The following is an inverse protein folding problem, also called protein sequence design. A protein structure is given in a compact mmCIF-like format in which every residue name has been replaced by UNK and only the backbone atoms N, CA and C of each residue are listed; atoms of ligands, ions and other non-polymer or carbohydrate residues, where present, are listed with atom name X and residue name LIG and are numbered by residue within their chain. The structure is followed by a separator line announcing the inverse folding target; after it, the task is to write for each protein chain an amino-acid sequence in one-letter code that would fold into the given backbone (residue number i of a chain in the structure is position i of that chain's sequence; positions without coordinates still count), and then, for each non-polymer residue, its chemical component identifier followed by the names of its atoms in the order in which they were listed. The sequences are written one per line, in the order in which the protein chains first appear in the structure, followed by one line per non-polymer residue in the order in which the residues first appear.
data_IF_879011145267
#
_entry.id   IF_879011145267
#
_cell.length_a   1.000
_cell.length_b   1.000
_cell.length_c   1.000
_cell.angle_alpha   90.00
_cell.angle_beta   90.00
_cell.angle_gamma   90.00
#
_symmetry.space_group_name_H-M   'P 1'
#
loop_
_entity.id
_entity.type
_entity.pdbx_description
1 polymer ?
#
# COMPACT_ATOMS: atom_id res chain seq x y z
N UNK A 1 15.46 13.92 -13.77
CA UNK A 1 16.60 12.80 -13.26
C UNK A 1 16.03 11.19 -13.28
N UNK A 2 17.13 10.58 -13.29
CA UNK A 2 16.98 9.69 -13.97
C UNK A 2 15.45 8.43 -13.83
N UNK A 3 15.02 7.59 -14.58
CA UNK A 3 13.92 6.97 -14.90
C UNK A 3 14.20 5.69 -14.54
N UNK A 4 14.59 5.53 -13.23
CA UNK A 4 14.99 4.03 -13.16
C UNK A 4 13.79 2.81 -13.16
N UNK A 5 13.03 3.52 -13.40
CA UNK A 5 11.94 2.41 -13.12
C UNK A 5 11.72 1.42 -12.11
N UNK A 6 11.99 1.34 -10.79
CA UNK A 6 12.11 0.86 -9.53
C UNK A 6 13.38 -0.28 -9.37
N UNK A 7 14.45 0.13 -9.99
CA UNK A 7 15.60 -1.18 -10.56
C UNK A 7 16.79 -0.05 -9.60
N UNK A 8 16.98 1.04 -8.70
CA UNK A 8 17.70 1.46 -8.06
C UNK A 8 16.96 2.05 -6.67
N UNK A 9 18.06 1.44 -5.70
CA UNK A 9 17.23 2.19 -4.23
C UNK A 9 18.45 2.68 -3.70
N UNK A 10 18.51 4.13 -3.41
CA UNK A 10 19.73 4.99 -2.64
C UNK A 10 19.38 4.70 -1.07
N UNK A 11 20.79 4.45 -0.31
CA UNK A 11 20.83 4.49 0.66
C UNK A 11 21.16 6.18 1.17
N UNK A 12 20.42 6.74 1.77
CA UNK A 12 21.01 8.18 2.72
C UNK A 12 20.24 8.06 4.11
N UNK A 13 21.30 9.08 4.59
CA UNK A 13 20.08 9.51 5.67
C UNK A 13 18.94 9.81 6.06
N UNK A 14 18.33 9.25 6.90
CA UNK A 14 16.63 9.50 7.12
C UNK A 14 16.26 10.98 6.37
N UNK A 15 16.78 11.63 7.44
CA UNK A 15 16.52 13.50 7.01
C UNK A 15 16.45 14.02 5.49
N UNK A 16 17.43 13.74 5.00
CA UNK A 16 17.11 13.56 3.76
C UNK A 16 16.31 12.74 2.99
N UNK A 17 16.51 11.58 2.99
CA UNK A 17 15.22 10.57 2.68
C UNK A 17 14.01 10.91 2.87
N UNK A 18 13.32 11.36 3.94
CA UNK A 18 12.49 12.25 3.83
C UNK A 18 12.41 13.60 3.52
N UNK A 19 13.36 14.31 3.18
CA UNK A 19 13.08 15.64 2.25
C UNK A 19 12.99 15.22 1.27
N UNK A 20 13.73 15.16 0.63
CA UNK A 20 13.29 14.22 -0.93
C UNK A 20 12.44 13.25 -1.83
N UNK A 21 11.63 12.78 -0.59
CA UNK A 21 10.43 11.81 -0.36
C UNK A 21 9.24 13.05 -1.06
N UNK A 22 9.29 14.10 0.21
CA UNK A 22 8.80 15.23 0.27
C UNK A 22 8.34 15.99 -1.24
N UNK A 23 9.36 16.10 -1.60
CA UNK A 23 9.49 17.23 -3.05
C UNK A 23 9.11 16.88 -4.01
N UNK A 24 8.35 17.72 -4.66
CA UNK A 24 8.14 17.31 -6.29
C UNK A 24 9.13 17.58 -7.43
N UNK A 25 8.44 15.97 -7.96
CA UNK A 25 7.55 15.47 -8.27
C UNK A 25 7.25 14.54 -7.01
N UNK A 26 6.50 13.75 -6.50
CA UNK A 26 6.17 13.20 -5.41
C UNK A 26 6.38 11.38 -6.44
N UNK A 27 7.21 11.18 -7.09
CA UNK A 27 8.07 9.99 -7.40
C UNK A 27 8.90 8.99 -6.84
N UNK A 28 9.42 9.81 -5.22
CA UNK A 28 9.95 8.75 -4.13
C UNK A 28 9.41 8.87 -3.07
N UNK A 29 9.67 7.36 -2.45
CA UNK A 29 9.66 7.10 -1.03
C UNK A 29 10.31 6.47 -0.06
N UNK A 30 10.68 6.38 0.99
CA UNK A 30 11.30 5.70 2.11
C UNK A 30 10.13 4.63 2.49
N UNK A 31 11.28 3.34 2.20
CA UNK A 31 11.14 1.99 2.66
C UNK A 31 11.62 1.41 3.37
N UNK A 32 11.09 1.18 4.77
CA UNK A 32 11.94 0.20 5.76
C UNK A 32 12.43 1.72 7.02
N UNK A 33 13.37 0.57 7.65
CA UNK A 33 13.43 1.54 9.15
C UNK A 33 14.53 1.99 9.20
N UNK A 34 14.45 2.67 9.98
CA UNK A 34 16.63 3.42 10.21
C UNK A 34 17.50 2.71 10.64
N UNK A 35 18.18 2.38 9.63
CA UNK A 35 19.41 1.43 9.78
C UNK A 35 20.53 1.83 11.55
N UNK A 36 20.26 2.84 11.44
CA UNK A 36 21.12 3.25 12.89
C UNK A 36 20.23 4.72 13.03
N UNK A 37 20.94 4.77 14.21
CA UNK A 37 20.39 6.44 14.96
C UNK A 37 21.24 7.04 15.11
N UNK A 38 21.61 8.08 14.06
CA UNK A 38 22.62 9.54 13.62
C UNK A 38 21.84 10.90 14.38
N UNK A 39 23.04 11.47 14.61
CA UNK A 39 22.54 12.74 15.58
C UNK A 39 23.33 13.49 14.47
N UNK A 40 22.44 14.88 14.80
CA UNK A 40 23.45 15.90 14.41
C UNK A 40 23.99 17.13 14.87
N UNK A 41 24.92 17.61 15.31
CA UNK A 41 25.58 18.35 16.63
C UNK A 41 26.06 19.75 15.77
N UNK A 42 26.25 21.30 16.94
CA UNK A 42 26.82 21.93 16.19
C UNK A 42 28.50 21.97 16.79
N UNK A 43 29.51 22.13 15.95
CA UNK A 43 30.69 21.42 16.37
C UNK A 43 31.27 23.63 16.81
N UNK A 44 32.03 23.75 18.10
CA UNK A 44 32.60 25.17 18.04
C UNK A 44 34.69 25.11 18.57
N UNK A 45 34.96 25.39 17.80
CA UNK A 45 36.51 25.75 18.40
C UNK A 45 36.90 25.20 19.75
N UNK A 46 37.70 25.18 20.26
CA UNK A 46 38.25 24.24 21.26
C UNK A 46 39.02 25.74 22.42
N UNK A 47 38.25 25.26 23.38
CA UNK A 47 38.02 26.51 24.66
C UNK A 47 37.24 28.42 24.34
N UNK A 48 36.11 27.14 23.57
CA UNK A 48 35.32 29.03 23.10
C UNK A 48 34.22 29.04 24.39
N UNK A 49 33.97 30.08 24.72
CA UNK A 49 32.80 30.59 25.98
C UNK A 49 31.63 30.44 24.69
N UNK A 50 31.58 30.64 23.80
CA UNK A 50 30.33 30.21 22.86
C UNK A 50 29.67 28.97 22.97
N UNK A 51 30.69 27.54 23.05
CA UNK A 51 29.96 26.55 23.45
C UNK A 51 28.82 25.99 23.91
N UNK A 52 29.59 26.71 25.39
CA UNK A 52 28.56 26.75 27.03
C UNK A 52 27.23 27.37 26.73
N UNK A 53 26.85 28.82 25.74
CA UNK A 53 25.55 29.36 25.60
C UNK A 53 25.09 28.85 24.54
N UNK A 54 25.69 28.29 23.20
CA UNK A 54 25.01 27.51 22.19
C UNK A 54 24.08 26.34 23.26
N UNK A 55 24.83 25.38 23.49
CA UNK A 55 24.70 24.39 24.29
C UNK A 55 22.85 24.77 24.97
N UNK A 56 23.18 25.87 25.98
CA UNK A 56 21.92 25.97 26.91
C UNK A 56 20.57 26.41 25.93
N UNK A 57 21.50 27.31 25.17
CA UNK A 57 20.47 28.10 24.08
C UNK A 57 19.51 27.31 23.12
N UNK A 58 20.08 25.86 22.89
CA UNK A 58 19.55 24.54 22.19
C UNK A 58 18.71 23.75 23.00
N UNK A 59 18.62 23.49 24.28
CA UNK A 59 18.05 22.64 25.09
C UNK A 59 16.78 24.27 25.48
N UNK A 60 17.04 25.03 25.91
CA UNK A 60 15.58 25.98 25.54
C UNK A 60 14.68 25.95 24.36
N UNK A 61 15.54 25.64 23.12
CA UNK A 61 14.79 25.49 21.77
C UNK A 61 13.83 24.26 22.06
N UNK A 62 14.56 23.26 22.35
CA UNK A 62 14.35 21.85 22.88
C UNK A 62 12.69 21.96 23.70
N UNK A 63 12.70 22.60 24.72
CA UNK A 63 11.72 22.62 25.60
C UNK A 63 10.70 23.55 25.26
N UNK A 64 11.16 24.70 23.95
CA UNK A 64 10.21 25.48 23.92
C UNK A 64 9.49 24.86 22.44
N UNK A 65 10.09 23.72 21.83
CA UNK A 65 8.94 22.90 20.91
C UNK A 65 9.91 23.74 19.38
N UNK A 66 10.10 24.25 19.49
CA UNK A 66 10.93 25.71 18.50
C UNK A 66 11.91 24.98 17.18
N UNK A 67 12.25 24.19 17.66
CA UNK A 67 12.99 22.67 16.52
C UNK A 67 11.68 22.74 16.29
N UNK A 68 10.43 22.09 16.49
CA UNK A 68 9.71 21.45 15.93
C UNK A 68 9.04 21.94 14.79
N UNK A 69 8.51 23.12 15.24
CA UNK A 69 7.85 23.91 14.30
C UNK A 69 9.08 24.29 12.88
N UNK A 70 10.23 24.71 13.24
CA UNK A 70 11.25 24.64 12.30
C UNK A 70 11.17 23.56 11.31
N UNK A 71 10.84 22.49 11.67
CA UNK A 71 11.16 21.05 11.10
C UNK A 71 10.35 21.49 10.44
N UNK A 72 8.97 21.34 10.79
CA UNK A 72 7.60 21.39 10.39
C UNK A 72 7.66 22.14 9.28
N UNK A 73 7.65 24.00 9.60
CA UNK A 73 8.05 24.68 8.32
C UNK A 73 8.97 24.16 7.00
N UNK A 74 10.12 23.76 7.38
CA UNK A 74 11.03 23.40 6.19
C UNK A 74 11.45 22.04 5.42
N UNK A 75 10.95 21.08 6.72
CA UNK A 75 10.57 19.91 6.27
C UNK A 75 9.57 19.25 5.75
N UNK A 76 8.42 19.91 5.64
CA UNK A 76 6.62 19.49 5.46
C UNK A 76 6.18 20.71 4.53
N UNK A 77 6.48 20.08 3.03
CA UNK A 77 6.41 21.39 2.52
C UNK A 77 5.65 20.16 0.76
N UNK A 78 5.38 20.65 -0.49
CA UNK A 78 5.36 19.50 -1.39
C UNK A 78 3.79 18.74 -1.51
N UNK A 79 4.14 17.46 -1.88
CA UNK A 79 3.77 16.33 -1.57
C UNK A 79 2.38 15.99 -0.02
N UNK A 80 3.39 16.78 0.55
CA UNK A 80 2.52 16.43 2.11
C UNK A 80 2.23 17.66 2.35
N UNK A 81 2.19 19.05 1.93
CA UNK A 81 1.23 20.17 2.35
C UNK A 81 -0.18 19.37 2.83
N UNK A 82 -0.57 19.52 4.27
CA UNK A 82 -1.64 18.78 4.26
C UNK A 82 -2.00 17.67 4.44
N UNK A 83 -1.28 16.80 4.87
CA UNK A 83 -0.86 15.36 4.81
C UNK A 83 -0.15 14.79 5.95
N UNK A 84 -0.58 13.80 6.50
CA UNK A 84 0.16 13.45 8.24
C UNK A 84 1.52 12.91 8.07
N UNK A 85 2.22 13.15 9.25
CA UNK A 85 3.51 12.09 8.65
C UNK A 85 3.63 10.63 8.56
N UNK A 86 2.45 10.23 8.66
CA UNK A 86 2.05 8.51 8.31
C UNK A 86 2.44 8.20 6.49
N UNK A 87 2.43 9.09 5.92
CA UNK A 87 2.68 8.77 4.28
C UNK A 87 4.37 8.66 4.31
N UNK A 88 4.73 8.76 4.92
CA UNK A 88 6.31 8.95 4.65
C UNK A 88 7.01 7.86 5.17
N UNK A 89 6.74 6.67 6.09
CA UNK A 89 7.34 6.06 6.66
C UNK A 89 7.11 4.67 6.16
N UNK A 90 5.46 4.48 6.30
CA UNK A 90 5.30 3.09 6.40
C UNK A 90 5.51 2.03 5.28
N UNK A 91 5.96 2.43 4.15
CA UNK A 91 6.20 1.80 3.01
C UNK A 91 5.25 0.66 2.61
N UNK A 92 3.85 0.52 2.84
CA UNK A 92 2.72 0.15 2.64
C UNK A 92 2.53 0.04 1.38
N UNK A 93 2.96 0.24 -0.20
CA UNK A 93 2.60 0.43 -1.41
C UNK A 93 1.92 -1.04 -2.06
N UNK A 94 1.85 -2.24 -1.56
CA UNK A 94 1.20 -3.19 -1.72
C UNK A 94 -0.34 -3.17 -1.64
N UNK A 95 -0.34 -3.18 0.19
CA UNK A 95 -1.73 -3.35 0.59
C UNK A 95 -2.89 -2.38 0.71
N UNK A 96 -2.07 -1.19 0.57
CA UNK A 96 -2.71 0.68 0.45
C UNK A 96 -3.15 0.88 -0.73
N UNK A 97 -2.28 0.60 -1.49
CA UNK A 97 -3.05 0.45 -2.94
C UNK A 97 -4.39 0.38 -3.27
N UNK A 98 -5.00 -0.85 -2.66
CA UNK A 98 -6.32 -0.69 -2.45
C UNK A 98 -7.27 -0.05 -1.74
N UNK A 99 -6.69 0.90 -0.87
CA UNK A 99 -7.42 1.63 0.13
C UNK A 99 -6.90 3.07 -0.49
N UNK A 100 -7.66 3.93 -0.77
CA UNK A 100 -7.09 5.39 -1.37
C UNK A 100 -7.07 6.09 -0.26
N UNK A 101 -6.66 7.14 0.19
CA UNK A 101 -6.05 7.89 1.43
C UNK A 101 -6.31 7.23 2.73
N UNK A 102 -5.87 7.30 3.49
CA UNK A 102 -5.47 7.04 5.03
C UNK A 102 -6.14 8.90 5.39
N UNK A 103 -7.08 8.43 5.45
CA UNK A 103 -8.47 9.44 5.78
C UNK A 103 -8.70 8.15 7.14
N UNK A 104 -8.79 8.50 8.26
CA UNK A 104 -8.55 7.44 9.61
C UNK A 104 -10.83 6.86 8.84
N UNK A 105 -10.37 5.63 10.01
CA UNK A 105 -11.14 4.55 9.56
C UNK A 105 -11.34 3.59 8.27
N UNK A 106 -10.78 2.92 7.53
CA UNK A 106 -11.54 2.03 6.59
C UNK A 106 -12.97 2.29 6.36
N UNK A 107 -13.36 2.74 5.80
CA UNK A 107 -14.66 2.86 5.08
C UNK A 107 -15.14 1.70 5.08
N UNK A 108 -16.14 0.83 5.70
CA UNK A 108 -16.79 -0.31 5.25
C UNK A 108 -17.82 0.00 4.07
N UNK A 109 -17.47 0.63 3.13
CA UNK A 109 -17.82 0.74 1.97
C UNK A 109 -17.32 0.33 1.26
N UNK A 110 -18.78 -0.88 1.25
CA UNK A 110 -18.13 -2.48 -0.10
C UNK A 110 -18.12 -2.02 -1.26
N UNK A 111 -17.59 -1.44 -1.94
CA UNK A 111 -17.49 -0.88 -3.16
C UNK A 111 -17.39 -1.83 -4.23
N UNK A 112 -18.39 -1.94 -5.28
CA UNK A 112 -18.44 -3.10 -6.07
C UNK A 112 -17.39 -3.75 -7.04
N UNK A 113 -15.74 -2.52 -7.11
CA UNK A 113 -14.53 -3.04 -7.09
C UNK A 113 -14.34 -4.38 -7.01
N UNK A 114 -14.50 -4.03 -6.10
CA UNK A 114 -13.84 -5.27 -4.19
C UNK A 114 -14.14 -6.75 -4.74
N UNK A 115 -15.64 -6.67 -5.29
CA UNK A 115 -16.66 -8.24 -5.29
C UNK A 115 -16.78 -8.55 -6.58
N UNK A 116 -15.95 -7.59 -7.37
CA UNK A 116 -15.82 -8.15 -9.05
C UNK A 116 -15.39 -9.33 -9.40
N UNK A 117 -14.47 -9.69 -8.62
CA UNK A 117 -13.77 -11.24 -8.54
C UNK A 117 -14.74 -12.32 -8.35
N UNK A 118 -16.23 -11.86 -7.63
CA UNK A 118 -17.43 -12.95 -7.47
C UNK A 118 -18.19 -12.93 -8.75
N UNK A 119 -18.24 -11.96 -8.75
CA UNK A 119 -19.08 -11.50 -10.60
C UNK A 119 -18.75 -12.34 -11.40
N UNK A 120 -16.94 -12.46 -11.82
CA UNK A 120 -16.32 -13.00 -13.15
C UNK A 120 -16.51 -14.41 -12.50
N UNK A 121 -16.29 -14.46 -11.52
CA UNK A 121 -16.40 -16.54 -11.46
C UNK A 121 -17.97 -16.66 -11.51
N UNK A 122 -18.64 -16.20 -11.03
CA UNK A 122 -20.33 -16.80 -11.14
C UNK A 122 -20.61 -16.81 -12.81
N UNK A 123 -20.54 -15.47 -13.70
CA UNK A 123 -20.79 -15.78 -15.21
C UNK A 123 -20.19 -16.85 -15.88
N UNK A 124 -18.53 -16.99 -15.66
CA UNK A 124 -18.21 -18.12 -16.10
C UNK A 124 -18.79 -19.30 -15.70
N UNK A 125 -18.86 -19.61 -14.65
CA UNK A 125 -20.01 -20.91 -14.23
C UNK A 125 -20.94 -21.64 -15.23
N UNK A 126 -21.77 -19.96 -15.18
CA UNK A 126 -23.15 -20.19 -16.31
C UNK A 126 -22.57 -20.35 -17.42
N UNK A 127 -21.46 -19.80 -18.16
CA UNK A 127 -20.97 -19.72 -19.21
C UNK A 127 -20.44 -21.19 -19.63
N UNK A 128 -19.57 -21.58 -18.12
CA UNK A 128 -19.48 -22.77 -18.95
C UNK A 128 -20.40 -24.23 -18.29
N UNK A 129 -21.28 -23.87 -17.74
CA UNK A 129 -22.59 -24.73 -17.14
C UNK A 129 -23.74 -24.70 -18.94
N UNK A 130 -24.00 -23.84 -19.68
CA UNK A 130 -24.89 -23.43 -20.60
C UNK A 130 -23.60 -24.42 -22.02
N UNK A 131 -22.68 -24.32 -21.96
CA UNK A 131 -21.84 -24.62 -23.28
C UNK A 131 -21.99 -26.38 -22.87
N UNK A 132 -21.77 -26.66 -22.02
CA UNK A 132 -21.91 -28.28 -21.93
C UNK A 132 -23.49 -28.93 -22.12
N UNK A 133 -24.21 -28.33 -21.55
CA UNK A 133 -25.48 -28.71 -22.23
C UNK A 133 -25.94 -28.43 -23.38
N UNK A 134 -25.03 -27.32 -24.31
CA UNK A 134 -25.63 -27.65 -25.77
C UNK A 134 -24.80 -28.39 -26.43
N UNK A 135 -23.76 -29.12 -25.65
CA UNK A 135 -23.11 -29.96 -26.71
C UNK A 135 -23.26 -31.32 -26.73
N UNK A 136 -24.11 -31.65 -24.70
CA UNK A 136 -24.62 -32.83 -24.84
C UNK A 136 -26.09 -32.92 -25.83
N UNK A 137 -27.06 -32.16 -25.76
CA UNK A 137 -27.93 -32.33 -26.78
C UNK A 137 -27.41 -32.20 -28.18
N UNK A 138 -27.01 -31.61 -28.56
CA UNK A 138 -26.40 -31.78 -29.98
C UNK A 138 -25.52 -33.52 -29.93
N UNK A 139 -25.12 -34.21 -28.80
CA UNK A 139 -24.51 -35.26 -29.40
C UNK A 139 -25.74 -36.63 -29.10
N UNK A 140 -26.55 -36.26 -27.93
CA UNK A 140 -27.73 -36.94 -27.88
C UNK A 140 -28.31 -37.26 -28.91
N UNK A 141 -28.95 -35.86 -29.55
CA UNK A 141 -29.25 -35.72 -30.85
C UNK A 141 -28.88 -36.63 -32.29
N UNK A 142 -27.63 -37.06 -32.19
CA UNK A 142 -26.65 -37.02 -33.44
C UNK A 142 -26.10 -38.61 -32.83
N UNK A 143 -26.19 -39.31 -31.46
CA UNK A 143 -25.91 -40.69 -31.28
C UNK A 143 -26.96 -41.68 -30.85
N UNK A 144 -27.91 -41.19 -30.51
CA UNK A 144 -29.14 -41.60 -29.64
C UNK A 144 -28.88 -42.33 -27.95
N UNK A 145 -27.51 -41.79 -27.60
CA UNK A 145 -27.54 -41.94 -26.09
C UNK A 145 -28.10 -41.27 -24.98
N UNK A 146 -28.42 -41.33 -24.05
CA UNK A 146 -29.33 -41.38 -22.65
C UNK A 146 -28.71 -39.95 -22.32
N UNK A 147 -29.27 -39.38 -21.69
CA UNK A 147 -28.61 -37.83 -21.18
C UNK A 147 -27.76 -38.36 -19.87
N UNK A 148 -25.96 -38.30 -19.70
CA UNK A 148 -25.50 -38.61 -19.05
C UNK A 148 -25.08 -37.41 -17.62
N UNK A 149 -25.86 -36.47 -17.67
CA UNK A 149 -25.69 -35.33 -16.67
C UNK A 149 -26.95 -35.32 -15.67
N UNK A 150 -27.87 -35.84 -16.25
CA UNK A 150 -29.10 -36.51 -15.34
C UNK A 150 -28.91 -37.59 -14.31
N UNK A 151 -28.09 -37.94 -14.93
CA UNK A 151 -27.51 -39.11 -13.93
C UNK A 151 -26.28 -38.55 -12.94
N UNK A 152 -25.28 -37.53 -13.59
CA UNK A 152 -24.33 -36.81 -12.98
C UNK A 152 -24.69 -36.34 -11.73
N UNK A 153 -25.90 -35.44 -12.00
CA UNK A 153 -26.27 -34.50 -11.05
C UNK A 153 -26.88 -35.15 -9.74
N UNK A 154 -27.91 -36.03 -10.10
CA UNK A 154 -28.40 -36.92 -9.18
C UNK A 154 -27.47 -37.82 -8.54
N UNK A 155 -26.26 -38.33 -9.00
CA UNK A 155 -25.37 -38.63 -8.15
C UNK A 155 -24.84 -37.46 -7.49
N UNK A 156 -24.50 -36.73 -7.68
CA UNK A 156 -23.68 -35.57 -6.76
C UNK A 156 -24.71 -35.18 -5.91
N UNK A 157 -26.10 -34.57 -5.79
CA UNK A 157 -27.18 -34.78 -5.15
C UNK A 157 -27.59 -35.86 -4.09
N UNK A 158 -26.80 -37.48 -4.14
CA UNK A 158 -26.85 -38.20 -3.52
C UNK A 158 -25.66 -38.32 -2.38
N UNK A 159 -24.71 -37.93 -3.32
CA UNK A 159 -23.26 -37.69 -2.17
C UNK A 159 -23.05 -36.59 -1.49
N UNK A 160 -23.96 -35.62 -1.63
CA UNK A 160 -24.03 -34.18 -0.98
C UNK A 160 -25.54 -34.73 0.44
N UNK A 161 -26.40 -35.31 0.13
CA UNK A 161 -27.12 -35.51 0.88
C UNK A 161 -27.24 -36.56 1.83
N UNK A 162 -26.14 -37.44 1.32
CA UNK A 162 -25.69 -38.63 2.75
C UNK A 162 -24.37 -38.58 3.19
N UNK A 163 -23.95 -38.01 4.11
CA UNK A 163 -22.51 -38.20 4.52
C UNK A 163 -22.21 -39.33 4.92
#
# INVERSE_FOLDING_TARGET
MMAADGKLALFLESSIAQYLATQDPCDKMVIGERLGDHSIGFICQKNSTVCDKLNVGILKMQEDEKIDVLKKKYFQGGCLAGKGRSYIFEGLPFFDTFGGEPDAIMPMSITITRFSSAFIILTLGIVIAGVLLVIEIYWSKKRGSPVIISSFFFFLLNLYLYP
#
